data_IF_371754319707
#
_entry.id   IF_371754319707
#
_cell.length_a   1.000
_cell.length_b   1.000
_cell.length_c   1.000
_cell.angle_alpha   90.00
_cell.angle_beta   90.00
_cell.angle_gamma   90.00
#
_symmetry.space_group_name_H-M   'P 1'
#
loop_
_entity.id
_entity.type
_entity.pdbx_description
1 polymer ?
#
# COMPACT_ATOMS: atom_id res chain seq x y z
N UNK A 1 -3.10 13.91 -11.98
CA UNK A 1 -3.14 14.07 -11.05
C UNK A 1 -1.98 13.69 -9.87
N UNK A 2 -1.61 14.34 -9.02
CA UNK A 2 -0.74 14.54 -8.20
C UNK A 2 -0.64 13.80 -6.79
N UNK A 3 -0.37 13.03 -6.57
CA UNK A 3 -0.17 12.33 -4.98
C UNK A 3 1.23 12.99 -4.47
N UNK A 4 0.51 14.00 -2.83
CA UNK A 4 1.49 14.15 -2.39
C UNK A 4 2.01 13.25 -1.42
N UNK A 5 1.47 12.78 -0.64
CA UNK A 5 1.06 11.75 0.84
C UNK A 5 0.50 10.60 0.47
N UNK A 6 1.71 9.57 0.35
CA UNK A 6 1.72 8.26 -0.10
C UNK A 6 1.58 7.49 1.14
N UNK A 7 0.57 6.21 1.45
CA UNK A 7 0.96 5.62 2.85
C UNK A 7 1.26 4.07 2.18
N UNK A 8 1.59 2.90 2.70
CA UNK A 8 1.90 1.87 2.63
C UNK A 8 1.36 1.20 3.76
N UNK A 9 0.49 0.14 3.78
CA UNK A 9 0.51 -0.78 5.43
C UNK A 9 0.65 -2.14 5.22
N UNK A 10 1.51 -2.61 5.55
CA UNK A 10 2.17 -3.54 5.01
C UNK A 10 3.83 -3.07 3.98
N UNK A 11 4.57 -3.62 3.77
CA UNK A 11 5.78 -3.29 3.19
C UNK A 11 6.81 -4.32 3.05
N UNK A 12 6.34 -5.35 2.05
CA UNK A 12 7.08 -6.46 1.81
C UNK A 12 7.55 -5.96 0.43
N UNK A 13 8.10 -6.89 -0.25
CA UNK A 13 8.45 -7.42 -1.41
C UNK A 13 7.56 -6.50 -2.95
N UNK A 14 6.48 -6.13 -2.68
CA UNK A 14 5.44 -5.81 -3.28
C UNK A 14 5.48 -4.65 -3.45
N UNK A 15 5.08 -4.16 -1.76
CA UNK A 15 4.83 -2.81 -1.20
C UNK A 15 6.19 -1.97 -1.54
N UNK A 16 7.34 -2.59 -1.36
CA UNK A 16 8.63 -1.90 -1.42
C UNK A 16 8.94 -1.35 -2.63
N UNK A 17 8.84 -2.56 -3.84
CA UNK A 17 8.74 -2.10 -4.89
C UNK A 17 7.99 -1.03 -5.68
N UNK A 18 7.26 -1.08 -5.43
CA UNK A 18 6.00 0.15 -5.62
C UNK A 18 6.99 1.49 -5.26
N UNK A 19 7.00 1.23 -3.89
CA UNK A 19 7.83 2.54 -3.33
C UNK A 19 9.15 3.15 -4.08
N UNK A 20 9.50 1.86 -4.44
CA UNK A 20 10.92 1.72 -4.84
C UNK A 20 10.97 3.12 -6.24
N UNK A 21 9.78 2.75 -6.80
CA UNK A 21 9.30 2.89 -8.51
C UNK A 21 8.85 4.23 -7.83
N UNK A 22 8.15 4.85 -7.24
CA UNK A 22 7.55 5.99 -7.17
C UNK A 22 8.36 7.27 -6.50
N UNK A 23 9.43 7.02 -5.90
CA UNK A 23 10.47 7.62 -5.26
C UNK A 23 11.55 7.76 -6.53
N UNK A 24 11.44 7.07 -7.62
CA UNK A 24 12.42 7.14 -8.48
C UNK A 24 11.68 8.39 -9.72
N UNK A 25 10.01 7.98 -9.79
CA UNK A 25 9.34 8.72 -10.19
C UNK A 25 9.70 10.39 -10.11
N UNK A 26 9.10 10.45 -8.82
CA UNK A 26 9.03 11.65 -7.58
C UNK A 26 9.72 11.49 -6.80
N UNK A 27 11.16 11.96 -6.78
CA UNK A 27 11.47 11.81 -5.05
C UNK A 27 11.11 13.06 -4.16
N UNK A 28 10.42 13.72 -4.27
CA UNK A 28 9.62 14.46 -3.12
C UNK A 28 8.30 13.81 -3.04
N UNK A 29 8.14 12.93 -3.32
CA UNK A 29 6.79 12.43 -2.66
C UNK A 29 7.08 11.98 -1.48
N UNK A 30 6.09 12.25 -0.43
CA UNK A 30 6.21 11.68 0.67
C UNK A 30 5.35 10.12 1.19
N UNK A 31 6.54 9.49 1.61
CA UNK A 31 6.02 7.89 1.66
C UNK A 31 5.95 7.72 3.30
N UNK A 32 5.05 7.40 3.74
CA UNK A 32 4.66 6.53 5.26
C UNK A 32 4.67 5.40 5.12
N UNK A 33 4.49 4.42 6.00
CA UNK A 33 4.19 3.11 6.28
C UNK A 33 4.52 2.57 7.17
N UNK A 34 3.37 1.28 7.82
CA UNK A 34 3.61 0.47 8.62
C UNK A 34 3.65 -1.01 8.02
N UNK A 35 4.22 -1.74 9.41
CA UNK A 35 4.52 -2.96 8.67
C UNK A 35 4.41 -3.83 10.33
N UNK A 36 4.65 -5.38 10.16
CA UNK A 36 4.50 -6.44 10.86
C UNK A 36 5.62 -6.02 11.82
N UNK A 37 6.65 -6.00 12.23
CA UNK A 37 7.51 -5.30 12.10
C UNK A 37 8.63 -4.49 12.09
N UNK A 38 9.24 -3.61 13.79
CA UNK A 38 9.89 -2.67 13.60
C UNK A 38 10.77 -2.96 12.84
N UNK A 39 11.98 -3.96 12.54
CA UNK A 39 13.29 -4.13 11.63
C UNK A 39 12.90 -4.00 10.10
N UNK A 40 11.66 -4.00 9.50
CA UNK A 40 11.38 -4.01 7.70
C UNK A 40 10.80 -2.17 7.84
N UNK A 41 10.54 -1.36 8.73
CA UNK A 41 10.43 0.05 9.00
C UNK A 41 12.04 0.50 8.99
N UNK A 42 12.68 0.16 9.85
CA UNK A 42 14.14 0.51 9.77
C UNK A 42 14.92 0.34 8.49
N UNK A 43 14.95 -0.68 8.04
CA UNK A 43 15.01 -1.02 6.38
C UNK A 43 14.90 -0.44 5.62
N UNK A 44 13.60 -0.25 5.43
CA UNK A 44 12.95 0.95 4.61
C UNK A 44 13.70 2.09 4.31
N UNK A 45 13.53 2.54 5.86
CA UNK A 45 14.12 4.08 6.30
C UNK A 45 15.75 4.27 5.66
N UNK A 46 16.28 3.23 6.09
CA UNK A 46 17.83 3.03 5.67
C UNK A 46 17.97 3.03 4.05
N UNK A 47 16.71 2.61 3.88
CA UNK A 47 16.91 2.71 1.87
C UNK A 47 16.06 4.07 1.25
N UNK A 48 16.10 4.77 2.44
CA UNK A 48 15.55 6.17 1.60
C UNK A 48 13.90 5.66 1.11
N UNK A 49 13.39 5.15 1.44
CA UNK A 49 11.78 4.50 0.84
C UNK A 49 10.55 5.08 1.28
N UNK A 50 10.82 5.30 3.00
CA UNK A 50 9.31 6.18 3.35
C UNK A 50 10.41 6.98 4.77
N UNK A 51 9.48 8.26 4.86
CA UNK A 51 9.83 8.78 6.08
C UNK A 51 9.55 9.06 7.62
N UNK A 52 9.52 7.78 7.70
CA UNK A 52 9.27 7.38 9.38
C UNK A 52 10.46 6.23 9.45
N UNK A 53 10.37 6.17 10.26
CA UNK A 53 11.85 5.03 11.25
C UNK A 53 11.08 4.69 12.34
N UNK A 54 10.06 4.66 12.75
CA UNK A 54 9.22 4.05 13.72
C UNK A 54 7.94 3.02 13.29
N UNK A 55 7.18 2.75 14.13
CA UNK A 55 6.12 1.59 13.41
C UNK A 55 4.93 2.96 14.05
N UNK A 56 4.41 2.69 13.13
CA UNK A 56 3.15 3.89 12.67
C UNK A 56 1.44 3.27 13.51
N UNK A 57 0.79 3.86 14.30
CA UNK A 57 -0.81 3.65 14.35
C UNK A 57 -1.36 4.23 12.56
N UNK A 58 -2.47 3.32 12.34
CA UNK A 58 -3.03 3.85 11.44
C UNK A 58 -3.66 5.13 11.35
N UNK A 59 -3.81 5.71 12.37
CA UNK A 59 -4.18 7.32 12.45
C UNK A 59 -3.01 8.57 11.50
N UNK A 60 -2.22 8.01 11.42
CA UNK A 60 -1.08 8.67 10.76
C UNK A 60 -1.14 8.86 9.72
N UNK A 61 -2.23 7.92 8.88
CA UNK A 61 -2.59 7.83 7.91
C UNK A 61 -3.85 8.92 7.39
N UNK A 62 -4.47 9.77 7.87
CA UNK A 62 -5.35 10.28 7.96
C UNK A 62 -5.51 11.40 6.86
N UNK A 63 -4.10 11.83 6.76
CA UNK A 63 -4.04 12.93 5.28
C UNK A 63 -3.16 12.26 3.96
N UNK A 64 -3.11 10.97 4.14
CA UNK A 64 -2.76 10.51 2.83
C UNK A 64 -3.73 10.50 1.47
N UNK A 65 -3.15 10.89 0.46
CA UNK A 65 -3.79 10.74 -0.67
C UNK A 65 -4.42 9.34 -1.23
N UNK A 66 -3.35 8.76 -0.99
CA UNK A 66 -3.78 6.81 -1.53
C UNK A 66 -2.52 6.41 -0.29
N UNK A 67 -3.72 4.95 -0.59
CA UNK A 67 -3.14 3.95 0.73
C UNK A 67 -2.87 2.79 -0.19
N UNK A 68 -1.80 2.33 0.19
CA UNK A 68 -1.38 0.80 -0.51
C UNK A 68 -1.97 -0.17 0.30
N UNK A 69 -2.52 -1.43 0.42
CA UNK A 69 -2.56 -2.57 1.46
C UNK A 69 -2.10 -3.55 0.97
N UNK A 70 -0.94 -3.94 1.24
CA UNK A 70 0.30 -4.54 0.53
C UNK A 70 0.54 -5.91 1.61
N UNK A 71 0.00 -6.01 3.04
CA UNK A 71 -0.45 -7.08 3.85
C UNK A 71 -1.25 -8.16 2.91
N UNK A 72 -1.33 -9.51 3.85
CA UNK A 72 -1.61 -10.59 3.76
C UNK A 72 -3.82 -9.89 3.82
N UNK A 73 -4.45 -11.11 2.79
CA UNK A 73 -5.23 -10.64 2.16
C UNK A 73 -6.67 -10.22 3.80
N UNK A 74 -6.53 -11.03 4.68
CA UNK A 74 -7.03 -10.93 5.43
C UNK A 74 -6.59 -9.98 6.87
N UNK A 75 -5.93 -9.49 7.02
CA UNK A 75 -5.14 -8.26 7.52
C UNK A 75 -5.91 -6.89 6.51
N UNK A 76 -5.27 -7.28 5.41
CA UNK A 76 -6.12 -5.80 4.72
C UNK A 76 -7.58 -5.95 5.26
N UNK A 77 -8.33 -6.88 5.32
CA UNK A 77 -9.69 -6.40 5.34
C UNK A 77 -9.50 -5.44 6.84
N UNK A 78 -8.90 -6.33 7.72
CA UNK A 78 -8.91 -5.92 9.13
C UNK A 78 -8.65 -4.42 9.09
N UNK A 79 -7.69 -4.08 8.77
CA UNK A 79 -6.92 -2.54 8.15
C UNK A 79 -8.36 -1.59 7.09
N UNK A 80 -9.07 -2.27 6.48
CA UNK A 80 -10.18 -1.59 6.11
C UNK A 80 -10.91 -1.18 6.77
N UNK A 81 -11.86 -1.85 8.04
CA UNK A 81 -12.62 -1.57 9.05
C UNK A 81 -12.19 -0.23 9.67
N UNK A 82 -10.64 -0.13 10.39
CA UNK A 82 -10.20 0.80 10.83
C UNK A 82 -9.94 2.03 10.19
N UNK A 83 -9.67 1.77 9.26
CA UNK A 83 -9.19 3.07 7.81
C UNK A 83 -10.46 4.14 7.38
N UNK A 84 -11.78 2.91 7.53
CA UNK A 84 -13.24 3.94 7.65
C UNK A 84 -13.39 5.00 7.86
N UNK A 85 -12.93 5.07 9.39
CA UNK A 85 -13.07 5.87 10.10
C UNK A 85 -12.23 6.93 10.29
N UNK A 86 -10.70 7.09 9.06
CA UNK A 86 -9.40 7.64 9.87
C UNK A 86 -9.65 8.47 8.46
N UNK A 87 -9.43 7.74 6.80
CA UNK A 87 -9.63 8.85 5.82
C UNK A 87 -9.54 9.91 5.78
N UNK A 88 -9.75 10.60 4.66
CA UNK A 88 -10.00 11.79 4.14
C UNK A 88 -10.88 11.35 3.14
N UNK A 89 -11.97 12.20 2.63
CA UNK A 89 -13.19 11.88 1.95
C UNK A 89 -12.36 11.66 0.46
N UNK A 90 -11.63 12.08 -0.13
CA UNK A 90 -10.86 11.78 -1.52
C UNK A 90 -9.36 10.96 -1.42
N UNK A 91 -9.09 10.29 -0.18
CA UNK A 91 -8.74 9.42 -0.03
C UNK A 91 -8.82 7.99 -1.20
N UNK A 92 -7.67 7.64 -1.86
CA UNK A 92 -7.84 6.34 -2.54
C UNK A 92 -6.96 5.16 -1.60
N UNK A 93 -7.79 4.12 -1.63
CA UNK A 93 -7.27 2.80 -1.02
C UNK A 93 -6.93 1.79 -2.43
N UNK A 94 -5.96 0.74 -1.87
CA UNK A 94 -6.14 -0.08 -3.12
C UNK A 94 -4.82 -1.06 -2.55
N UNK A 95 -5.49 -2.31 -2.89
CA UNK A 95 -4.70 -3.18 -2.52
C UNK A 95 -3.98 -4.05 -3.41
N UNK A 96 -2.97 -5.04 -3.33
CA UNK A 96 -1.93 -5.28 -4.46
C UNK A 96 -2.26 -6.95 -4.26
N UNK A 97 -3.47 -8.00 -3.85
CA UNK A 97 -3.55 -8.93 -3.14
C UNK A 97 -3.94 -9.53 -4.42
N UNK A 98 -3.57 -11.59 -4.68
CA UNK A 98 -4.19 -11.78 -5.84
C UNK A 98 -5.71 -12.19 -5.83
N UNK A 99 -6.18 -12.15 -4.82
CA UNK A 99 -7.64 -12.85 -4.34
C UNK A 99 -8.70 -11.79 -4.04
N UNK A 100 -9.73 -11.47 -4.21
CA UNK A 100 -10.39 -9.89 -4.38
C UNK A 100 -11.85 -9.98 -3.98
N UNK A 101 -12.65 -11.23 -4.04
CA UNK A 101 -13.83 -11.49 -3.55
C UNK A 101 -14.23 -11.08 -2.37
N UNK A 102 -12.97 -11.42 -1.26
CA UNK A 102 -13.33 -10.65 0.31
C UNK A 102 -13.24 -9.32 0.74
N UNK A 103 -12.05 -9.12 -0.20
CA UNK A 103 -12.00 -7.34 -0.49
C UNK A 103 -12.63 -6.68 -0.55
N UNK A 104 -12.90 -6.72 -1.83
CA UNK A 104 -14.40 -6.30 -2.36
C UNK A 104 -15.78 -6.48 -1.90
N UNK A 105 -16.23 -7.36 -1.17
CA UNK A 105 -17.49 -8.00 -0.49
C UNK A 105 -17.09 -6.55 0.89
N UNK A 106 -16.01 -6.75 2.08
CA UNK A 106 -16.22 -6.13 2.66
C UNK A 106 -15.74 -4.61 2.74
N UNK A 107 -14.88 -3.85 1.47
CA UNK A 107 -15.58 -2.65 1.10
C UNK A 107 -16.71 -2.23 0.94
N UNK A 108 -17.60 -3.05 0.31
CA UNK A 108 -19.27 -3.03 -0.13
C UNK A 108 -20.21 -2.75 1.49
N UNK A 109 -19.65 -3.58 2.05
CA UNK A 109 -19.95 -3.66 3.94
C UNK A 109 -19.89 -2.88 4.64
N UNK A 110 -17.95 -1.89 4.02
CA UNK A 110 -18.06 -0.34 4.76
C UNK A 110 -18.45 0.66 4.20
N UNK A 111 -19.41 0.80 2.80
CA UNK A 111 -19.30 2.08 2.72
C UNK A 111 -18.37 2.47 1.64
N UNK A 112 -17.15 1.77 1.47
CA UNK A 112 -16.02 2.73 0.94
C UNK A 112 -15.71 2.24 -0.53
N UNK A 113 -17.07 1.94 -1.25
CA UNK A 113 -16.62 1.56 -2.81
C UNK A 113 -16.04 2.77 -3.72
N UNK A 114 -16.55 4.57 -2.99
CA UNK A 114 -16.04 5.29 -3.69
C UNK A 114 -14.57 5.42 -3.68
N UNK A 115 -13.91 5.03 -2.97
CA UNK A 115 -12.30 5.06 -2.08
C UNK A 115 -11.50 4.02 -2.78
N UNK A 116 -12.13 2.64 -3.04
CA UNK A 116 -11.24 1.71 -3.30
C UNK A 116 -11.32 1.36 -4.71
N UNK A 117 -10.10 1.09 -4.87
CA UNK A 117 -9.69 0.25 -6.55
C UNK A 117 -8.73 -0.83 -6.14
N UNK A 118 -9.63 -2.32 -6.16
CA UNK A 118 -8.55 -3.38 -6.54
C UNK A 118 -7.14 -2.79 -6.97
N UNK A 119 -6.66 -3.90 -6.56
CA UNK A 119 -5.09 -3.59 -7.45
C UNK A 119 -4.62 -5.15 -7.28
N UNK A 120 -4.09 -5.76 -8.33
CA UNK A 120 -2.88 -7.03 -8.71
C UNK A 120 -2.26 -6.74 -9.87
N UNK A 121 -0.42 -6.48 -9.11
CA UNK A 121 0.74 -6.92 -10.14
C UNK A 121 0.57 -8.32 -10.34
N UNK A 122 0.48 -8.62 -11.88
CA UNK A 122 1.05 -9.66 -12.67
C UNK A 122 2.11 -9.94 -12.14
N UNK A 123 3.04 -9.81 -11.69
CA UNK A 123 4.30 -10.44 -10.92
C UNK A 123 4.86 -10.66 -9.57
N UNK A 124 5.98 -11.16 -8.97
CA UNK A 124 6.49 -11.50 -8.37
C UNK A 124 7.73 -12.46 -8.19
N UNK A 125 8.58 -12.95 -6.92
CA UNK A 125 10.01 -13.95 -6.75
C UNK A 125 9.29 -14.09 -6.30
N UNK A 126 10.36 -15.80 -5.69
CA UNK A 126 10.51 -16.62 -4.66
C UNK A 126 10.88 -15.75 -3.36
N UNK A 127 11.43 -14.40 -3.44
CA UNK A 127 12.07 -13.50 -2.53
C UNK A 127 11.12 -13.21 -2.04
N UNK A 128 11.52 -12.63 -0.63
CA UNK A 128 10.54 -12.30 -0.02
C UNK A 128 11.00 -10.89 0.96
N UNK A 129 10.05 -9.99 1.35
CA UNK A 129 10.77 -8.53 2.16
C UNK A 129 11.38 -7.60 1.66
N UNK A 130 11.70 -6.40 2.26
CA UNK A 130 11.73 -5.25 1.81
C UNK A 130 13.58 -5.22 1.06
N UNK A 131 14.15 -6.04 2.02
CA UNK A 131 15.50 -6.12 1.09
C UNK A 131 15.41 -6.43 0.00
N UNK A 132 14.48 -7.42 -0.66
CA UNK A 132 14.62 -7.98 -1.65
C UNK A 132 13.40 -7.41 -2.82
N UNK A 133 13.15 -5.79 -2.72
CA UNK A 133 12.33 -5.21 -3.12
C UNK A 133 12.88 -4.45 -4.53
N UNK A 134 12.49 -4.50 -5.29
CA UNK A 134 12.94 -3.96 -6.59
C UNK A 134 12.07 -3.06 -7.73
N UNK A 135 12.68 -2.39 -8.00
CA UNK A 135 11.25 -1.02 -9.02
C UNK A 135 11.77 -2.08 -10.30
N UNK A 136 12.57 -2.21 -10.88
CA UNK A 136 11.70 -3.30 -12.07
C UNK A 136 11.00 -4.35 -11.96
N UNK A 137 11.04 -4.56 -10.69
CA UNK A 137 10.23 -6.15 -10.77
C UNK A 137 8.67 -5.62 -11.26
N UNK A 138 8.01 -4.69 -11.26
CA UNK A 138 7.13 -4.27 -11.91
C UNK A 138 7.09 -3.91 -13.36
N UNK A 139 8.12 -3.33 -13.71
CA UNK A 139 8.12 -3.48 -15.33
C UNK A 139 8.13 -4.26 -16.57
N UNK A 140 7.38 -3.81 -17.57
CA UNK A 140 6.72 -4.81 -18.37
C UNK A 140 5.76 -5.57 -17.87
N UNK A 141 5.53 -5.70 -16.67
CA UNK A 141 4.39 -6.66 -16.15
C UNK A 141 2.95 -6.07 -16.21
N UNK A 142 1.93 -6.82 -16.44
CA UNK A 142 0.60 -6.06 -16.24
C UNK A 142 0.31 -5.55 -15.08
N UNK A 143 -0.88 -5.16 -14.86
CA UNK A 143 -0.95 -4.39 -13.42
C UNK A 143 -3.11 -4.44 -13.42
N UNK A 144 -3.66 -5.26 -12.90
CA UNK A 144 -4.81 -5.46 -13.17
C UNK A 144 -5.59 -4.74 -12.01
N UNK A 145 -6.38 -3.80 -12.81
CA UNK A 145 -6.92 -2.80 -11.66
C UNK A 145 -8.45 -3.33 -11.79
N UNK A 146 -9.11 -3.34 -10.64
CA UNK A 146 -10.23 -4.46 -10.26
C UNK A 146 -11.36 -3.22 -9.46
N UNK A 147 -12.02 -2.04 -10.52
CA UNK A 147 -13.46 -1.44 -10.05
C UNK A 147 -13.94 -1.98 -8.72
N UNK A 148 -14.87 -1.42 -7.78
CA UNK A 148 -15.74 -1.42 -6.72
C UNK A 148 -16.81 -0.95 -7.45
N UNK A 149 -17.71 -1.40 -8.24
CA UNK A 149 -18.82 -0.93 -8.89
C UNK A 149 -19.89 -0.42 -7.84
#
# INVERSE_FOLDING_TARGET
MHFDKVGFIGLGLIGGSIARKMKENNPKVSIIATAGHQQTIEDAFGLGLIDNNELLELNSFKDCDVIFLCAPVNKNIEYLTQLKDIIKDDCIITDVGSTKTQIHEKVIELGLARNFIGGHPMTGSEKTGILNSDKQLLENAYYIITPTA
#
